data_IF_231400020594
#
_entry.id   IF_231400020594
#
_cell.length_a   1.000
_cell.length_b   1.000
_cell.length_c   1.000
_cell.angle_alpha   90.00
_cell.angle_beta   90.00
_cell.angle_gamma   90.00
#
_symmetry.space_group_name_H-M   'P 1'
#
loop_
_entity.id
_entity.type
_entity.pdbx_description
1 polymer ?
#
# COMPACT_ATOMS: atom_id res chain seq x y z
N UNK A 1 -8.73 17.08 5.50
CA UNK A 1 -9.27 15.98 4.29
C UNK A 1 -7.63 15.05 4.02
N UNK A 2 -6.55 16.08 4.51
CA UNK A 2 -5.04 15.24 4.00
C UNK A 2 -4.66 14.76 5.68
N UNK A 3 -5.26 15.88 7.07
CA UNK A 3 -5.16 14.96 8.46
C UNK A 3 -5.73 13.63 8.40
N UNK A 4 -6.96 13.23 8.07
CA UNK A 4 -7.15 11.81 7.94
C UNK A 4 -6.24 10.61 7.39
N UNK A 5 -5.71 11.02 6.79
CA UNK A 5 -4.78 10.08 5.75
C UNK A 5 -3.52 9.86 6.43
N UNK A 6 -2.99 10.78 6.83
CA UNK A 6 -1.71 10.97 7.76
C UNK A 6 -1.80 10.74 8.83
N UNK A 7 -3.13 10.72 10.07
CA UNK A 7 -3.13 9.97 11.01
C UNK A 7 -3.61 8.65 10.75
N UNK A 8 -4.03 7.77 9.96
CA UNK A 8 -4.29 6.74 9.56
C UNK A 8 -2.85 5.68 8.87
N UNK A 9 -1.96 6.21 8.41
CA UNK A 9 -0.72 6.00 7.56
C UNK A 9 0.49 6.20 8.99
N UNK A 10 0.10 6.95 10.01
CA UNK A 10 0.67 7.18 10.97
C UNK A 10 0.68 6.08 12.38
N UNK A 11 -0.74 5.83 12.61
CA UNK A 11 -1.22 4.92 13.72
C UNK A 11 -0.90 3.20 12.74
N UNK A 12 -1.13 2.98 11.58
CA UNK A 12 -0.79 1.95 10.44
C UNK A 12 1.35 1.45 10.62
N UNK A 13 1.91 2.41 10.85
CA UNK A 13 3.44 2.44 10.92
C UNK A 13 3.69 2.54 12.17
N UNK A 14 2.83 2.80 13.36
CA UNK A 14 3.06 2.51 14.83
C UNK A 14 2.61 0.89 15.45
N UNK A 15 2.77 -0.06 14.65
CA UNK A 15 2.29 -0.99 15.15
C UNK A 15 3.76 -2.30 15.00
N UNK A 16 3.77 -3.01 15.58
CA UNK A 16 5.36 -4.02 16.00
C UNK A 16 4.83 -4.47 14.78
N UNK A 17 6.49 -4.33 14.31
CA UNK A 17 6.92 -5.22 12.74
C UNK A 17 6.48 -4.27 11.38
N UNK A 18 5.76 -3.36 11.78
CA UNK A 18 5.07 -2.61 10.49
C UNK A 18 6.62 -1.67 10.05
N UNK A 19 7.18 -1.23 9.40
CA UNK A 19 8.41 -0.82 9.27
C UNK A 19 8.00 0.52 7.99
N UNK A 20 6.87 0.65 7.74
CA UNK A 20 6.57 1.62 7.06
C UNK A 20 5.03 1.11 6.34
N UNK A 21 4.55 2.61 6.08
CA UNK A 21 2.75 2.62 4.92
C UNK A 21 2.76 3.53 4.06
N UNK A 22 2.24 2.94 3.11
CA UNK A 22 1.79 3.57 1.97
C UNK A 22 0.39 3.89 1.24
N UNK A 23 0.04 4.46 1.01
CA UNK A 23 -1.40 5.35 0.63
C UNK A 23 -1.41 5.51 -0.94
N UNK A 24 -1.98 4.87 -1.65
CA UNK A 24 -2.28 5.04 -3.35
C UNK A 24 -3.47 5.28 -3.52
N UNK A 25 -4.09 5.92 -4.67
CA UNK A 25 -5.17 5.89 -5.88
C UNK A 25 -5.41 5.08 -6.47
N UNK A 26 -6.25 4.67 -7.40
CA UNK A 26 -6.30 3.59 -8.41
C UNK A 26 -5.52 3.69 -10.10
N UNK A 27 -4.89 5.08 -9.91
CA UNK A 27 -3.89 6.14 -10.69
C UNK A 27 -2.59 5.38 -10.41
N UNK A 28 -2.10 5.08 -9.41
CA UNK A 28 -0.85 4.69 -8.90
C UNK A 28 -0.29 6.42 -8.38
N UNK A 29 -1.33 7.16 -8.02
CA UNK A 29 -0.57 8.69 -7.14
C UNK A 29 -0.25 8.28 -5.98
N UNK A 30 0.27 8.91 -4.97
CA UNK A 30 0.87 8.82 -3.87
C UNK A 30 -0.02 9.36 -2.99
N UNK A 31 -0.95 9.37 -2.49
CA UNK A 31 -1.14 9.74 -1.43
C UNK A 31 -0.97 10.38 -0.02
N UNK A 32 -0.10 9.52 -0.08
CA UNK A 32 1.11 9.60 1.54
C UNK A 32 1.97 8.41 1.44
N UNK A 33 2.83 8.45 2.85
CA UNK A 33 3.68 7.70 2.96
C UNK A 33 4.20 7.90 4.37
N UNK A 34 4.34 6.85 5.12
CA UNK A 34 5.49 6.71 6.66
C UNK A 34 6.55 6.02 6.93
N UNK A 35 7.25 6.00 7.67
CA UNK A 35 8.50 4.93 7.87
C UNK A 35 9.06 4.87 6.78
N UNK A 36 9.53 3.61 6.28
CA UNK A 36 10.46 3.33 5.31
C UNK A 36 9.88 3.21 3.84
N UNK A 37 8.36 3.35 3.71
CA UNK A 37 7.62 2.82 2.64
C UNK A 37 8.36 4.38 1.52
N UNK A 38 8.59 3.51 0.64
CA UNK A 38 8.72 4.65 -0.92
C UNK A 38 8.36 5.08 -1.65
N UNK A 39 7.67 6.37 -2.09
CA UNK A 39 6.86 6.99 -2.76
C UNK A 39 6.82 6.93 -4.33
N UNK A 40 8.31 6.03 -4.72
CA UNK A 40 8.30 5.69 -6.06
C UNK A 40 7.67 4.48 -6.45
N UNK A 41 7.30 3.83 -5.12
CA UNK A 41 6.78 2.14 -5.09
C UNK A 41 5.19 2.17 -5.61
N UNK A 42 4.39 3.40 -5.39
CA UNK A 42 3.22 3.47 -5.34
C UNK A 42 2.37 3.28 -6.89
N UNK A 43 3.39 3.56 -7.59
CA UNK A 43 2.76 3.08 -9.23
C UNK A 43 2.85 1.74 -9.09
N UNK A 44 3.86 0.88 -9.19
CA UNK A 44 3.92 -0.44 -9.22
C UNK A 44 3.15 -1.16 -8.00
N UNK A 45 2.96 -0.46 -6.92
CA UNK A 45 1.96 -1.65 -5.55
C UNK A 45 0.55 -1.29 -6.77
N UNK A 46 -0.08 -0.21 -6.97
CA UNK A 46 -0.84 0.25 -7.52
C UNK A 46 -0.94 -1.08 -8.93
N UNK A 47 -0.13 -1.53 -9.51
CA UNK A 47 -0.49 -2.18 -11.39
C UNK A 47 -0.36 -3.28 -10.55
N UNK A 48 0.12 -4.02 -9.67
CA UNK A 48 0.31 -5.22 -8.52
C UNK A 48 -1.13 -5.50 -8.46
N UNK A 49 -1.80 -4.70 -7.85
CA UNK A 49 -3.47 -4.70 -7.39
C UNK A 49 -4.17 -4.69 -8.32
N UNK A 50 -4.00 -4.20 -9.24
CA UNK A 50 -5.12 -4.35 -10.51
C UNK A 50 -4.95 -5.26 -11.34
N UNK A 51 -3.06 -6.09 -11.27
CA UNK A 51 -3.49 -7.24 -12.25
C UNK A 51 -4.00 -8.39 -11.00
N UNK A 52 -3.57 -8.46 -9.73
CA UNK A 52 -4.46 -9.68 -9.08
C UNK A 52 -5.85 -9.44 -9.08
N UNK A 53 -6.47 -8.07 -8.53
CA UNK A 53 -8.00 -8.48 -8.85
C UNK A 53 -8.62 -8.90 -10.17
N UNK A 54 -7.67 -8.88 -11.60
CA UNK A 54 -8.39 -9.71 -12.89
C UNK A 54 -8.29 -10.95 -12.59
N UNK A 55 -7.61 -11.68 -11.32
CA UNK A 55 -7.31 -12.56 -10.93
C UNK A 55 -8.79 -13.88 -10.89
N UNK A 56 -10.10 -12.82 -10.05
CA UNK A 56 -11.12 -12.93 -10.23
C UNK A 56 -11.86 -11.90 -10.06
N UNK A 57 -12.71 -11.47 -10.80
CA UNK A 57 -13.43 -10.11 -11.41
C UNK A 57 -14.66 -10.17 -11.13
N UNK A 58 -15.04 -11.25 -10.23
CA UNK A 58 -16.54 -10.85 -9.40
C UNK A 58 -16.07 -11.45 -7.66
N UNK A 59 -14.72 -11.73 -7.58
CA UNK A 59 -14.54 -11.37 -6.00
C UNK A 59 -13.84 -10.29 -5.33
N UNK A 60 -13.87 -10.65 -3.93
CA UNK A 60 -13.46 -9.55 -3.29
C UNK A 60 -11.96 -9.01 -3.80
N UNK A 61 -11.43 -7.85 -3.51
CA UNK A 61 -9.82 -7.43 -3.67
C UNK A 61 -9.03 -8.55 -2.97
N UNK A 62 -8.19 -8.80 -3.86
CA UNK A 62 -7.12 -10.21 -2.93
C UNK A 62 -6.64 -9.44 -1.75
N UNK A 63 -5.86 -10.18 -0.89
CA UNK A 63 -4.85 -9.45 -0.16
C UNK A 63 -3.25 -10.17 -1.07
N UNK A 64 -2.74 -8.98 -1.14
CA UNK A 64 -1.31 -9.76 -2.05
C UNK A 64 0.05 -9.46 -1.49
N UNK A 65 0.92 -10.52 -1.12
CA UNK A 65 1.97 -10.58 0.05
C UNK A 65 3.02 -11.06 -0.78
N UNK A 66 4.33 -9.19 -1.00
CA UNK A 66 5.57 -10.02 -1.23
C UNK A 66 6.49 -10.49 -0.21
N UNK A 67 7.26 -11.36 -0.17
CA UNK A 67 8.18 -11.91 0.70
C UNK A 67 9.46 -12.10 0.21
N UNK A 68 10.41 -11.40 0.56
CA UNK A 68 11.82 -12.17 0.04
C UNK A 68 12.59 -12.73 1.24
N UNK A 69 14.03 -13.27 0.84
CA UNK A 69 14.67 -13.52 1.98
C UNK A 69 15.13 -12.12 2.82
N UNK A 70 14.97 -11.25 3.24
CA UNK A 70 15.56 -9.65 3.36
C UNK A 70 14.55 -9.28 4.44
N UNK A 71 14.61 -8.68 5.70
CA UNK A 71 13.68 -8.01 6.31
C UNK A 71 13.77 -7.03 5.72
#
# INVERSE_FOLDING_TARGET
MEKSIESCLAETCSKDGVIGSLMSDQQGLCLGVKGKASIESSGVITAIAEQAAKLEPHGQNPIIVLENDTK
#
